data_IF_298470844869
#
_entry.id   IF_298470844869
#
_cell.length_a   1.000
_cell.length_b   1.000
_cell.length_c   1.000
_cell.angle_alpha   90.00
_cell.angle_beta   90.00
_cell.angle_gamma   90.00
#
_symmetry.space_group_name_H-M   'P 1'
#
loop_
_entity.id
_entity.type
_entity.pdbx_description
1 polymer ?
#
# COMPACT_ATOMS: atom_id res chain seq x y z
N UNK A 1 -14.02 6.70 -14.10
CA UNK A 1 -13.76 6.04 -15.61
C UNK A 1 -14.45 6.57 -16.80
N UNK A 2 -13.81 7.29 -17.95
CA UNK A 2 -14.81 8.20 -18.87
C UNK A 2 -15.60 6.43 -19.30
N UNK A 3 -14.11 5.64 -20.41
CA UNK A 3 -14.71 4.79 -21.04
C UNK A 3 -13.34 3.63 -21.01
N UNK A 4 -13.35 2.87 -20.16
CA UNK A 4 -11.92 2.31 -19.48
C UNK A 4 -12.59 0.89 -20.35
N UNK A 5 -11.58 0.33 -20.86
CA UNK A 5 -11.85 -1.41 -21.34
C UNK A 5 -11.66 -2.11 -19.84
N UNK A 6 -12.95 -2.61 -19.12
CA UNK A 6 -13.05 -3.39 -18.03
C UNK A 6 -12.54 -4.69 -18.27
N UNK A 7 -12.46 -5.18 -18.76
CA UNK A 7 -12.07 -6.55 -19.45
C UNK A 7 -10.47 -6.69 -19.36
N UNK A 8 -9.80 -5.54 -20.01
CA UNK A 8 -8.73 -5.39 -19.76
C UNK A 8 -8.14 -5.08 -18.34
N UNK A 9 -8.74 -4.13 -17.74
CA UNK A 9 -8.54 -3.50 -15.99
C UNK A 9 -8.39 -5.01 -14.80
N UNK A 10 -9.65 -5.77 -15.91
CA UNK A 10 -9.83 -6.76 -15.05
C UNK A 10 -8.61 -8.06 -14.75
N UNK A 11 -8.11 -7.97 -16.01
CA UNK A 11 -6.96 -9.19 -16.30
C UNK A 11 -5.63 -8.15 -15.98
N UNK A 12 -5.36 -6.72 -16.13
CA UNK A 12 -4.31 -6.46 -15.22
C UNK A 12 -3.70 -6.57 -13.80
N UNK A 13 -5.41 -6.13 -12.82
CA UNK A 13 -4.83 -6.59 -11.64
C UNK A 13 -4.78 -8.24 -11.18
N UNK A 14 -3.83 -8.89 -10.88
CA UNK A 14 -3.54 -10.23 -10.21
C UNK A 14 -3.84 -9.91 -9.17
N UNK A 15 -4.76 -10.71 -8.36
CA UNK A 15 -4.53 -11.21 -7.37
C UNK A 15 -4.30 -12.43 -6.56
N UNK A 16 -3.56 -11.92 -5.58
CA UNK A 16 -2.14 -13.71 -5.69
C UNK A 16 -3.60 -14.83 -5.20
N UNK A 17 -3.62 -15.78 -5.75
CA UNK A 17 -4.78 -16.76 -5.07
C UNK A 17 -3.78 -17.28 -4.02
N UNK A 18 -2.86 -17.28 -3.10
CA UNK A 18 -2.23 -17.45 -1.99
C UNK A 18 -2.81 -16.81 -1.43
N UNK A 19 -2.95 -15.56 -1.18
CA UNK A 19 -3.50 -14.49 -0.34
C UNK A 19 -4.99 -14.61 -0.08
N UNK A 20 -5.91 -15.00 -1.63
CA UNK A 20 -7.17 -15.53 -1.75
C UNK A 20 -7.24 -16.39 -0.64
N UNK A 21 -6.90 -17.60 -0.93
CA UNK A 21 -7.35 -18.77 -0.01
C UNK A 21 -6.86 -18.35 1.54
N UNK A 22 -6.09 -17.50 2.12
CA UNK A 22 -5.81 -17.24 3.34
C UNK A 22 -6.58 -16.12 4.38
N UNK A 23 -7.89 -15.80 3.35
CA UNK A 23 -8.77 -14.96 3.79
C UNK A 23 -9.70 -15.37 4.70
N UNK A 24 -9.81 -15.34 6.15
CA UNK A 24 -10.43 -15.92 7.01
C UNK A 24 -11.55 -14.66 7.39
N UNK A 25 -11.54 -13.54 6.74
CA UNK A 25 -12.67 -12.15 7.00
C UNK A 25 -13.52 -12.31 5.56
N UNK A 26 -14.77 -11.39 5.97
CA UNK A 26 -15.42 -11.38 5.12
C UNK A 26 -15.28 -10.92 4.06
N UNK A 27 -15.62 -11.28 2.72
CA UNK A 27 -14.58 -10.65 1.50
C UNK A 27 -15.88 -9.45 0.95
N UNK A 28 -14.51 -8.42 0.71
CA UNK A 28 -15.30 -7.21 -0.15
C UNK A 28 -16.30 -7.61 -1.25
N UNK A 29 -17.98 -6.89 -1.15
CA UNK A 29 -18.44 -7.21 -2.31
C UNK A 29 -18.06 -6.24 -3.22
N UNK A 30 -17.18 -6.70 -3.88
CA UNK A 30 -17.07 -5.77 -5.24
C UNK A 30 -18.33 -4.76 -5.87
N UNK A 31 -18.31 -3.59 -5.75
CA UNK A 31 -19.21 -3.14 -6.17
C UNK A 31 -18.44 -3.03 -7.84
N UNK A 32 -19.73 -3.75 -9.11
CA UNK A 32 -19.40 -3.24 -10.28
C UNK A 32 -18.65 -1.97 -11.04
N UNK A 33 -17.94 -2.13 -11.85
CA UNK A 33 -17.49 -0.46 -12.11
C UNK A 33 -17.92 -0.90 -13.56
N UNK A 34 -18.54 1.03 -13.57
CA UNK A 34 -19.18 1.02 -14.50
C UNK A 34 -18.45 2.28 -15.17
N UNK A 35 -18.48 2.60 -16.60
CA UNK A 35 -18.38 3.41 -17.69
C UNK A 35 -19.02 5.20 -17.42
N UNK A 36 -18.59 6.32 -17.07
CA UNK A 36 -19.64 7.51 -17.10
C UNK A 36 -20.00 7.57 -18.36
N UNK A 37 -19.20 7.29 -19.71
CA UNK A 37 -19.97 7.36 -21.19
C UNK A 37 -21.04 6.80 -21.26
N UNK A 38 -21.66 5.40 -20.65
CA UNK A 38 -22.83 4.92 -20.69
C UNK A 38 -24.14 6.04 -20.05
N UNK A 39 -23.87 6.75 -19.50
CA UNK A 39 -24.80 7.67 -18.53
C UNK A 39 -24.61 9.62 -19.32
N UNK A 40 -23.96 9.64 -19.84
CA UNK A 40 -23.39 10.90 -21.16
C UNK A 40 -24.23 10.94 -22.47
N UNK A 41 -24.48 12.20 -23.14
CA UNK A 41 -24.90 12.16 -24.35
C UNK A 41 -24.25 11.39 -25.24
N UNK A 42 -24.72 10.65 -26.52
CA UNK A 42 -24.19 9.81 -27.19
C UNK A 42 -22.62 10.16 -28.30
N UNK A 43 -22.57 11.47 -27.61
CA UNK A 43 -21.58 12.05 -28.78
C UNK A 43 -20.71 12.86 -28.21
N UNK A 44 -20.66 13.01 -27.07
CA UNK A 44 -19.94 13.23 -25.73
C UNK A 44 -18.99 12.87 -25.37
N UNK A 45 -17.65 13.05 -25.78
CA UNK A 45 -15.88 12.56 -25.90
C UNK A 45 -15.86 12.77 -24.68
N UNK A 46 -13.82 12.04 -24.37
CA UNK A 46 -13.53 12.62 -23.04
C UNK A 46 -13.17 14.17 -22.74
N UNK A 47 -12.39 14.80 -24.29
CA UNK A 47 -12.68 15.85 -23.96
C UNK A 47 -13.59 17.11 -23.89
N UNK A 48 -14.77 16.94 -24.60
CA UNK A 48 -15.61 17.53 -24.51
C UNK A 48 -16.51 17.22 -22.78
N UNK A 49 -16.34 16.53 -22.31
CA UNK A 49 -16.66 16.35 -20.83
C UNK A 49 -15.22 16.82 -19.95
N UNK A 50 -13.95 16.56 -20.53
CA UNK A 50 -13.19 17.52 -19.86
C UNK A 50 -13.33 19.22 -19.77
N UNK A 51 -13.58 19.46 -20.90
CA UNK A 51 -14.44 21.15 -20.61
C UNK A 51 -15.16 21.52 -19.86
N UNK A 52 -15.95 20.66 -19.80
CA UNK A 52 -17.43 20.62 -19.38
C UNK A 52 -17.03 21.00 -18.02
N UNK A 53 -16.46 20.18 -17.19
CA UNK A 53 -15.41 19.56 -15.85
C UNK A 53 -15.59 21.02 -15.93
N UNK A 54 -14.19 21.63 -16.56
CA UNK A 54 -13.23 22.65 -16.28
C UNK A 54 -14.17 24.08 -15.97
N UNK A 55 -15.13 23.92 -17.05
CA UNK A 55 -16.13 25.07 -17.02
C UNK A 55 -17.02 25.01 -15.51
N UNK A 56 -17.32 23.62 -15.25
CA UNK A 56 -18.22 24.08 -14.05
C UNK A 56 -17.31 23.95 -12.31
N UNK A 57 -16.47 23.54 -12.26
CA UNK A 57 -15.03 23.98 -11.66
C UNK A 57 -14.32 25.20 -11.16
N UNK A 58 -14.02 25.84 -12.25
CA UNK A 58 -13.85 27.79 -12.29
C UNK A 58 -15.10 28.24 -12.40
N UNK A 59 -15.98 27.87 -12.54
CA UNK A 59 -17.46 28.81 -12.73
C UNK A 59 -17.74 29.89 -13.97
N UNK A 60 -17.48 29.37 -15.22
CA UNK A 60 -16.92 30.22 -16.32
C UNK A 60 -17.40 29.12 -17.33
N UNK A 61 -18.12 30.33 -18.54
CA UNK A 61 -18.48 29.89 -19.91
C UNK A 61 -17.50 29.33 -20.31
N UNK A 62 -16.58 29.95 -20.80
CA UNK A 62 -15.33 29.71 -21.71
C UNK A 62 -14.25 29.50 -21.10
N UNK A 63 -13.00 28.14 -21.53
CA UNK A 63 -12.19 27.61 -21.01
C UNK A 63 -10.46 28.76 -21.45
N UNK A 64 -10.98 30.25 -22.04
CA UNK A 64 -10.40 31.28 -22.00
C UNK A 64 -10.01 32.23 -20.96
N UNK A 65 -11.51 32.28 -19.99
CA UNK A 65 -11.40 32.64 -18.74
C UNK A 65 -10.81 31.71 -17.52
N UNK A 66 -10.09 31.12 -17.83
CA UNK A 66 -9.35 30.32 -16.83
C UNK A 66 -7.92 30.30 -16.85
N UNK A 67 -7.12 30.57 -16.00
CA UNK A 67 -6.34 31.05 -16.02
C UNK A 67 -4.71 30.41 -16.01
N UNK A 68 -4.08 29.89 -17.05
CA UNK A 68 -3.31 28.93 -17.54
C UNK A 68 -2.11 29.00 -17.11
N UNK A 69 -1.43 28.34 -16.17
CA UNK A 69 0.11 27.86 -16.11
C UNK A 69 0.45 27.17 -17.45
N UNK A 70 1.48 28.22 -18.44
CA UNK A 70 2.03 27.93 -19.03
C UNK A 70 3.82 26.89 -18.86
N UNK A 71 4.06 25.60 -18.63
CA UNK A 71 5.10 25.23 -18.02
C UNK A 71 6.09 25.79 -18.75
N UNK A 72 7.26 26.30 -18.09
CA UNK A 72 8.49 26.65 -18.51
C UNK A 72 9.42 25.51 -18.97
N UNK A 73 10.25 25.81 -19.89
CA UNK A 73 11.65 25.11 -20.41
C UNK A 73 12.33 24.50 -18.63
N UNK A 74 12.44 25.44 -17.52
CA UNK A 74 12.84 24.79 -16.20
C UNK A 74 11.91 23.86 -15.30
N UNK A 75 10.63 24.07 -15.34
CA UNK A 75 9.74 23.53 -15.15
C UNK A 75 9.80 21.68 -15.90
N UNK A 76 10.08 21.84 -17.41
CA UNK A 76 10.07 20.32 -17.93
C UNK A 76 11.20 20.09 -17.59
N UNK A 77 12.62 20.15 -17.39
CA UNK A 77 13.96 19.81 -16.99
C UNK A 77 13.31 19.73 -15.40
N UNK A 78 12.83 19.97 -14.61
CA UNK A 78 12.84 19.01 -13.18
C UNK A 78 11.48 18.09 -13.44
N UNK A 79 10.59 18.10 -14.46
CA UNK A 79 9.97 17.14 -14.48
C UNK A 79 10.10 16.06 -14.57
N UNK A 80 11.53 15.98 -16.01
CA UNK A 80 11.92 15.31 -16.79
C UNK A 80 13.16 14.55 -15.86
N UNK A 81 13.93 15.19 -15.05
CA UNK A 81 14.54 14.56 -13.66
C UNK A 81 13.95 13.83 -12.89
N UNK A 82 12.68 14.09 -12.56
CA UNK A 82 12.02 13.58 -11.64
C UNK A 82 11.43 12.28 -12.02
N UNK A 83 11.04 12.43 -13.25
CA UNK A 83 10.87 10.68 -14.31
C UNK A 83 12.44 10.47 -14.16
N UNK A 84 13.32 10.63 -14.81
CA UNK A 84 14.61 9.62 -14.39
C UNK A 84 14.78 9.08 -12.78
N UNK A 85 14.46 10.04 -11.83
CA UNK A 85 15.12 9.52 -10.43
C UNK A 85 14.16 9.18 -9.64
N UNK A 86 12.92 9.28 -10.12
CA UNK A 86 11.62 8.47 -9.36
C UNK A 86 10.60 7.82 -9.80
N UNK A 87 10.04 8.28 -11.09
CA UNK A 87 8.47 7.99 -11.45
C UNK A 87 8.98 6.88 -12.35
N UNK A 88 10.19 7.03 -13.29
CA UNK A 88 10.23 6.36 -14.33
C UNK A 88 11.74 5.06 -13.58
N UNK A 89 11.64 4.91 -12.25
CA UNK A 89 12.54 3.65 -11.89
C UNK A 89 11.44 2.64 -11.38
N UNK A 90 12.38 1.79 -11.49
CA UNK A 90 11.57 0.13 -11.20
C UNK A 90 11.75 -0.08 -9.70
N UNK A 91 12.42 0.55 -9.09
CA UNK A 91 13.08 1.14 -7.39
C UNK A 91 11.45 1.65 -6.95
N UNK A 92 11.09 2.44 -7.99
CA UNK A 92 9.54 3.20 -7.36
C UNK A 92 8.68 2.47 -7.52
N UNK A 93 8.21 2.05 -8.93
CA UNK A 93 6.98 1.69 -9.71
C UNK A 93 7.00 -0.06 -9.15
N UNK A 94 7.89 -0.80 -8.71
CA UNK A 94 7.65 -1.84 -8.25
C UNK A 94 8.31 -2.24 -6.75
N UNK A 95 8.75 -1.32 -6.35
CA UNK A 95 9.67 -1.56 -5.11
C UNK A 95 10.59 -2.48 -5.38
N UNK A 96 12.10 -2.80 -4.49
CA UNK A 96 12.32 -4.03 -3.84
C UNK A 96 11.88 -4.14 -2.96
N UNK A 97 11.06 -5.70 -3.27
CA UNK A 97 11.27 -6.42 -2.24
C UNK A 97 12.32 -6.97 -1.56
N UNK A 98 12.94 -6.58 -0.52
CA UNK A 98 14.67 -6.81 -0.03
C UNK A 98 14.38 -8.42 0.98
N UNK A 99 13.58 -9.04 0.39
CA UNK A 99 13.97 -10.33 0.37
C UNK A 99 12.97 -10.81 1.62
N UNK A 100 11.44 -10.11 1.98
CA UNK A 100 10.34 -10.83 2.62
C UNK A 100 9.44 -11.83 1.61
N UNK A 101 9.33 -12.93 2.24
CA UNK A 101 8.75 -13.76 1.56
C UNK A 101 7.39 -14.52 2.21
N UNK A 102 7.58 -14.51 3.31
CA UNK A 102 6.04 -14.55 4.45
C UNK A 102 5.27 -12.82 4.47
N UNK A 103 4.23 -13.08 4.40
CA UNK A 103 3.47 -11.99 4.96
C UNK A 103 2.16 -12.96 6.13
N UNK A 104 1.86 -12.58 7.36
CA UNK A 104 1.12 -12.99 8.12
C UNK A 104 0.19 -11.68 8.81
N UNK A 105 -0.78 -11.67 8.91
CA UNK A 105 -1.49 -10.45 10.04
C UNK A 105 -2.58 -11.30 10.58
N UNK A 106 -3.06 -10.67 12.19
CA UNK A 106 -3.28 -11.07 13.03
C UNK A 106 -4.51 -9.48 13.34
N UNK A 107 -5.48 -9.83 13.70
CA UNK A 107 -6.34 -8.56 14.89
C UNK A 107 -5.86 -8.03 16.26
N UNK A 108 -5.57 -6.89 16.40
CA UNK A 108 -5.33 -6.81 18.13
C UNK A 108 -6.43 -5.89 18.01
N UNK A 109 -7.04 -5.54 19.87
CA UNK A 109 -7.56 -4.43 20.07
C UNK A 109 -7.85 -3.54 19.60
N UNK A 110 -6.56 -2.59 19.30
CA UNK A 110 -5.77 -1.50 18.53
C UNK A 110 -6.46 -1.76 17.17
N UNK A 111 -6.13 -2.12 16.06
CA UNK A 111 -6.49 -2.61 14.73
C UNK A 111 -5.55 -3.86 14.37
N UNK A 112 -5.73 -4.13 13.52
CA UNK A 112 -5.07 -5.38 12.15
C UNK A 112 -3.66 -4.60 12.49
N UNK A 113 -2.48 -6.02 13.08
CA UNK A 113 -1.12 -5.36 13.20
C UNK A 113 -0.47 -6.98 11.53
N UNK A 114 -0.09 -6.55 10.99
CA UNK A 114 0.57 -6.77 9.85
C UNK A 114 2.21 -7.83 10.01
N UNK A 115 2.72 -8.28 9.54
CA UNK A 115 4.30 -8.58 9.56
C UNK A 115 4.78 -9.06 8.35
N UNK A 116 5.72 -8.51 7.67
CA UNK A 116 6.47 -9.18 5.97
C UNK A 116 7.88 -10.04 6.87
N UNK A 117 7.91 -11.14 6.56
CA UNK A 117 9.27 -11.54 7.46
C UNK A 117 10.29 -12.55 6.60
N UNK A 118 10.67 -12.91 6.78
CA UNK A 118 12.01 -13.90 6.17
C UNK A 118 12.94 -14.64 7.02
N UNK A 119 12.78 -15.98 7.46
CA UNK A 119 13.86 -16.86 8.62
C UNK A 119 14.48 -17.38 7.12
N UNK A 120 15.88 -17.59 7.28
CA UNK A 120 16.96 -18.45 6.68
C UNK A 120 17.42 -19.00 8.19
N UNK A 121 17.93 -20.19 7.50
CA UNK A 121 18.82 -21.24 8.71
C UNK A 121 18.37 -21.33 9.95
N UNK A 122 17.29 -20.92 10.45
CA UNK A 122 16.61 -20.50 11.90
C UNK A 122 16.83 -18.92 12.14
N UNK A 123 17.06 -18.28 11.38
CA UNK A 123 17.42 -16.81 12.05
C UNK A 123 16.01 -15.75 11.22
N UNK A 124 15.68 -14.61 11.66
CA UNK A 124 15.14 -13.48 11.41
C UNK A 124 16.12 -12.96 10.62
N UNK A 125 15.94 -12.89 8.88
CA UNK A 125 16.63 -12.01 8.05
C UNK A 125 15.65 -10.57 7.93
N UNK A 126 14.61 -10.75 8.04
CA UNK A 126 14.15 -9.66 7.73
C UNK A 126 12.85 -9.70 8.82
N UNK A 127 12.50 -8.43 8.86
CA UNK A 127 11.11 -8.39 9.54
C UNK A 127 10.78 -6.95 9.76
N UNK A 128 9.29 -6.90 9.19
CA UNK A 128 8.63 -5.51 9.18
C UNK A 128 7.54 -5.50 9.61
N UNK A 129 6.87 -4.67 10.49
CA UNK A 129 5.58 -4.71 11.19
C UNK A 129 4.64 -3.13 10.37
N UNK A 130 3.71 -4.04 10.11
CA UNK A 130 2.44 -2.93 9.16
C UNK A 130 1.51 -2.91 10.05
N UNK A 131 1.04 -2.00 10.89
CA UNK A 131 -0.31 -1.51 11.92
C UNK A 131 -1.06 -1.02 11.25
N UNK A 132 -2.30 -0.97 11.02
CA UNK A 132 -3.44 0.12 10.55
C UNK A 132 -3.92 1.05 11.61
N UNK A 133 -3.19 1.02 12.63
CA UNK A 133 -3.18 2.06 13.67
C UNK A 133 -2.14 2.19 14.01
N UNK A 134 -2.39 3.56 14.65
CA UNK A 134 -1.21 4.45 15.32
C UNK A 134 -0.54 3.58 16.39
N UNK A 135 0.82 3.60 16.65
CA UNK A 135 1.63 2.83 17.29
C UNK A 135 1.82 3.45 18.49
N UNK A 136 1.51 3.29 19.79
CA UNK A 136 2.10 4.21 20.95
C UNK A 136 3.71 3.28 21.31
N UNK A 137 4.31 3.57 20.89
CA UNK A 137 6.03 2.94 21.06
C UNK A 137 6.41 2.50 20.11
N UNK A 138 7.82 1.89 20.03
CA UNK A 138 9.22 1.82 18.87
C UNK A 138 8.78 0.22 17.91
N UNK A 139 7.56 -0.13 17.19
CA UNK A 139 8.43 -1.27 16.49
C UNK A 139 9.50 -1.47 15.44
N UNK A 140 9.86 -0.34 15.12
CA UNK A 140 11.51 -0.50 14.37
C UNK A 140 12.70 -1.20 15.21
N UNK A 141 12.09 -0.77 16.55
CA UNK A 141 13.35 -0.98 17.70
C UNK A 141 12.84 -2.98 17.76
N UNK A 142 12.17 -3.24 17.51
CA UNK A 142 11.42 -4.65 17.63
C UNK A 142 12.14 -5.91 16.70
N UNK A 143 12.04 -5.00 15.61
CA UNK A 143 12.30 -5.42 14.09
C UNK A 143 13.86 -5.47 14.58
N UNK A 144 14.40 -4.44 14.63
CA UNK A 144 15.97 -4.25 14.51
C UNK A 144 16.58 -5.20 15.87
N UNK A 145 15.66 -5.52 16.77
CA UNK A 145 16.41 -6.06 18.00
C UNK A 145 16.02 -7.50 17.24
N UNK A 146 15.15 -8.60 16.46
CA UNK A 146 15.03 -9.71 16.14
C UNK A 146 15.96 -10.30 14.94
N UNK A 147 16.00 -8.99 13.98
CA UNK A 147 16.78 -9.29 12.73
C UNK A 147 18.55 -9.93 13.35
N UNK A 148 18.97 -11.30 12.54
CA UNK A 148 19.89 -11.53 12.52
C UNK A 148 19.97 -12.38 13.96
N UNK A 149 18.70 -12.85 14.54
CA UNK A 149 18.36 -13.87 15.71
C UNK A 149 17.75 -14.39 15.58
N UNK A 150 18.39 -16.00 15.94
CA UNK A 150 16.96 -16.97 16.05
C UNK A 150 15.82 -16.42 17.35
N UNK A 151 14.63 -16.88 16.98
CA UNK A 151 13.28 -15.72 17.28
C UNK A 151 12.87 -16.76 18.57
N UNK A 152 13.67 -16.82 19.41
CA UNK A 152 13.24 -17.76 20.62
C UNK A 152 12.22 -16.97 21.68
N UNK A 153 11.64 -17.54 22.26
CA UNK A 153 10.80 -16.82 23.12
C UNK A 153 11.28 -16.09 24.22
N UNK A 154 12.41 -16.77 24.60
CA UNK A 154 12.79 -15.06 25.83
C UNK A 154 13.33 -13.86 24.41
N UNK A 155 13.73 -14.19 23.61
CA UNK A 155 14.43 -13.04 22.51
C UNK A 155 13.38 -12.27 21.87
N UNK A 156 12.42 -13.18 21.54
CA UNK A 156 11.07 -12.13 21.50
C UNK A 156 10.41 -11.12 22.21
N UNK A 157 10.46 -11.87 23.64
CA UNK A 157 9.90 -10.94 25.08
C UNK A 157 11.05 -9.75 24.64
N UNK A 158 11.95 -10.06 25.13
CA UNK A 158 12.75 -8.98 25.44
C UNK A 158 12.90 -8.28 24.03
N UNK A 159 12.82 -8.13 22.91
CA UNK A 159 12.69 -7.18 21.22
C UNK A 159 11.47 -6.51 21.69
N UNK A 160 10.08 -7.09 22.07
CA UNK A 160 9.09 -6.42 22.21
C UNK A 160 9.19 -5.76 23.48
N UNK A 161 9.99 -6.01 24.92
CA UNK A 161 9.94 -5.06 25.81
C UNK A 161 10.78 -3.58 25.47
N UNK A 162 11.96 -4.03 24.61
CA UNK A 162 12.58 -2.95 23.72
C UNK A 162 11.97 -1.73 23.35
N UNK A 163 11.00 -2.53 22.57
CA UNK A 163 10.04 -1.35 21.62
C UNK A 163 9.13 -0.48 22.62
N UNK A 164 8.75 -0.70 24.17
CA UNK A 164 8.08 -0.09 25.14
C UNK A 164 6.84 0.06 24.18
N UNK A 165 6.07 -1.02 23.84
CA UNK A 165 4.71 -0.83 23.19
C UNK A 165 3.44 -0.74 24.21
N UNK A 166 2.52 0.35 23.74
CA UNK A 166 1.34 0.74 25.48
C UNK A 166 0.37 0.41 24.45
N UNK A 167 0.11 0.43 23.39
CA UNK A 167 -1.23 -0.08 22.83
C UNK A 167 -1.52 -1.23 22.30
N UNK A 168 -0.73 -2.19 22.27
CA UNK A 168 -0.39 -3.41 21.67
C UNK A 168 -0.25 -4.60 23.12
N UNK A 169 -1.24 -5.86 23.14
CA UNK A 169 -1.08 -6.18 24.41
C UNK A 169 -0.04 -7.21 24.43
N UNK A 170 1.05 -7.25 25.37
CA UNK A 170 2.31 -7.93 25.30
C UNK A 170 2.23 -9.47 24.98
N UNK A 171 1.34 -9.92 25.45
CA UNK A 171 0.89 -11.63 25.54
C UNK A 171 0.64 -11.65 24.22
N UNK A 172 -0.40 -11.65 23.66
CA UNK A 172 -1.28 -11.58 22.20
C UNK A 172 0.09 -11.56 21.24
N UNK A 173 1.02 -10.34 21.34
CA UNK A 173 2.24 -9.89 20.31
C UNK A 173 3.26 -11.14 20.09
N UNK A 174 3.58 -11.39 21.66
CA UNK A 174 4.58 -12.35 21.73
C UNK A 174 3.94 -13.86 20.99
N UNK A 175 3.11 -14.50 21.34
CA UNK A 175 2.14 -15.38 20.67
C UNK A 175 2.13 -15.01 18.79
N UNK A 176 1.96 -14.54 18.85
CA UNK A 176 2.19 -14.09 17.31
C UNK A 176 2.88 -14.24 16.52
N UNK A 177 3.89 -13.38 17.11
CA UNK A 177 5.74 -14.17 16.67
C UNK A 177 6.67 -14.97 16.81
N UNK A 178 5.71 -15.77 17.92
CA UNK A 178 6.06 -16.45 18.43
C UNK A 178 6.01 -18.02 16.76
N UNK A 179 4.65 -18.48 17.45
CA UNK A 179 3.81 -18.66 15.82
C UNK A 179 4.48 -18.77 14.88
N UNK A 180 4.84 -17.56 14.38
CA UNK A 180 5.20 -17.46 12.80
C UNK A 180 6.70 -17.12 12.54
N UNK A 181 7.55 -17.07 13.70
CA UNK A 181 9.28 -16.74 13.42
C UNK A 181 9.60 -18.11 13.69
N UNK A 182 8.82 -18.87 14.18
CA UNK A 182 9.46 -20.31 14.33
C UNK A 182 8.92 -21.16 13.44
N UNK A 183 7.91 -21.28 12.38
CA UNK A 183 7.19 -21.95 11.63
C UNK A 183 8.51 -21.74 10.21
#
# INVERSE_FOLDING_TARGET
>A
MYDLNLDNAHHSLTEDESEKAKRLGVASRRSPVINLKEFLPESMSIDDLREYLLKEIFEVDNLDDIEVYHMTDKDWQIIDQRMLETYGTDEWNYGRNPGYYHYVAQDFTAGRLGINYTVRDGQVVHLKFNPSFEVDGDLKQVETTLIGKSPTLDIIERAIKNGKLRNIDFSQLTNFLNQFLND
#
